data_IF_189386391197
#
_entry.id   IF_189386391197
#
_cell.length_a   1.000
_cell.length_b   1.000
_cell.length_c   1.000
_cell.angle_alpha   90.00
_cell.angle_beta   90.00
_cell.angle_gamma   90.00
#
_symmetry.space_group_name_H-M   'P 1'
#
loop_
_entity.id
_entity.type
_entity.pdbx_description
1 polymer ?
#
# COMPACT_ATOMS: atom_id res chain seq x y z
N UNK A 1 -52.84 56.95 -3.25
CA UNK A 1 -53.31 56.13 -3.92
C UNK A 1 -52.36 55.88 -5.17
N UNK A 2 -51.90 54.46 -5.13
CA UNK A 2 -52.24 54.08 -6.18
C UNK A 2 -50.30 54.42 -7.41
N UNK A 3 -49.55 53.40 -6.59
CA UNK A 3 -48.55 52.50 -7.75
C UNK A 3 -48.58 52.70 -9.02
N UNK A 4 -47.32 53.02 -9.99
CA UNK A 4 -46.96 52.53 -11.03
C UNK A 4 -45.51 51.95 -11.60
N UNK A 5 -45.27 50.75 -11.35
CA UNK A 5 -44.11 50.63 -11.38
C UNK A 5 -44.09 50.37 -12.89
N UNK A 6 -42.95 51.07 -13.54
CA UNK A 6 -42.25 50.26 -14.51
C UNK A 6 -40.62 50.57 -14.92
N UNK A 7 -39.53 49.73 -15.20
CA UNK A 7 -38.36 50.06 -16.04
C UNK A 7 -37.91 50.83 -16.22
N UNK A 8 -36.29 51.20 -15.34
CA UNK A 8 -35.38 51.41 -15.99
C UNK A 8 -34.06 50.53 -15.07
N UNK A 9 -33.83 49.25 -15.48
CA UNK A 9 -32.75 48.10 -15.10
C UNK A 9 -31.78 49.13 -16.28
N UNK A 10 -30.74 50.19 -15.39
CA UNK A 10 -29.52 50.28 -15.91
C UNK A 10 -28.68 48.90 -16.47
N UNK A 11 -28.31 48.90 -17.71
CA UNK A 11 -27.43 47.54 -18.11
C UNK A 11 -26.55 47.53 -17.16
N UNK A 12 -26.12 46.89 -16.10
CA UNK A 12 -24.50 46.30 -15.66
C UNK A 12 -24.19 44.97 -15.89
N UNK A 13 -23.62 44.51 -16.93
CA UNK A 13 -23.30 43.99 -18.06
C UNK A 13 -21.87 43.23 -17.87
N UNK A 14 -21.40 42.77 -17.32
CA UNK A 14 -19.71 42.29 -17.39
C UNK A 14 -18.69 42.84 -17.40
N UNK A 15 -18.08 43.36 -15.65
CA UNK A 15 -16.74 42.32 -15.74
C UNK A 15 -17.04 41.94 -14.43
N UNK A 16 -16.69 40.92 -14.53
CA UNK A 16 -17.04 39.55 -13.26
C UNK A 16 -15.20 40.31 -13.08
N UNK A 17 -14.73 40.23 -11.59
CA UNK A 17 -13.28 40.03 -11.69
C UNK A 17 -13.01 38.71 -11.82
N UNK A 18 -12.29 38.07 -13.14
CA UNK A 18 -11.77 36.76 -12.92
C UNK A 18 -11.10 36.48 -11.51
N UNK A 19 -11.98 35.53 -11.02
CA UNK A 19 -11.49 34.68 -9.57
C UNK A 19 -10.56 34.05 -10.16
N UNK A 20 -9.20 34.00 -9.29
CA UNK A 20 -8.44 33.35 -9.75
C UNK A 20 -8.33 31.63 -9.33
N UNK A 21 -9.04 31.13 -10.64
CA UNK A 21 -9.23 29.99 -10.55
C UNK A 21 -7.86 29.25 -10.79
N UNK A 22 -7.25 29.11 -9.59
CA UNK A 22 -5.92 28.38 -9.31
C UNK A 22 -6.91 26.77 -8.74
N UNK A 23 -7.31 26.63 -9.65
CA UNK A 23 -7.87 25.15 -9.83
C UNK A 23 -6.04 24.27 -9.67
N UNK A 24 -6.52 23.66 -7.90
CA UNK A 24 -5.21 23.04 -7.84
C UNK A 24 -5.19 21.87 -9.14
N UNK A 25 -3.73 21.85 -9.74
CA UNK A 25 -4.34 21.16 -10.90
C UNK A 25 -4.08 19.39 -10.71
N UNK A 26 -4.66 18.89 -10.30
CA UNK A 26 -4.36 17.05 -10.28
C UNK A 26 -3.82 16.21 -11.78
N UNK A 27 -3.23 16.82 -12.20
CA UNK A 27 -2.79 16.56 -13.95
C UNK A 27 -2.68 15.04 -13.88
N UNK A 28 -2.66 13.95 -13.14
CA UNK A 28 -1.93 12.50 -12.92
C UNK A 28 -3.87 12.61 -12.63
N UNK A 29 -4.60 12.50 -12.12
CA UNK A 29 -5.78 12.45 -11.61
C UNK A 29 -6.79 13.07 -13.04
N UNK A 30 -6.48 13.84 -13.50
CA UNK A 30 -7.54 14.41 -14.74
C UNK A 30 -7.52 13.41 -16.06
N UNK A 31 -5.86 13.39 -16.11
CA UNK A 31 -5.57 12.33 -17.66
C UNK A 31 -6.44 10.70 -17.06
N UNK A 32 -6.47 10.52 -15.77
CA UNK A 32 -6.93 9.06 -15.73
C UNK A 32 -8.48 9.21 -15.61
N UNK A 33 -9.44 10.29 -15.01
CA UNK A 33 -10.82 10.89 -15.30
C UNK A 33 -11.01 10.71 -16.40
N UNK A 34 -10.14 11.60 -17.50
CA UNK A 34 -10.54 11.70 -18.98
C UNK A 34 -10.70 10.54 -20.04
N UNK A 35 -9.70 9.43 -19.61
CA UNK A 35 -9.78 8.33 -19.84
C UNK A 35 -10.73 7.80 -19.51
N UNK A 36 -11.45 7.50 -18.57
CA UNK A 36 -12.54 6.77 -17.86
C UNK A 36 -13.85 7.20 -18.80
N UNK A 37 -13.94 8.52 -18.27
CA UNK A 37 -14.98 9.63 -19.20
C UNK A 37 -14.90 8.98 -20.57
N UNK A 38 -13.84 8.82 -21.17
CA UNK A 38 -13.99 8.50 -22.51
C UNK A 38 -14.68 7.42 -23.25
N UNK A 39 -13.68 6.06 -21.90
CA UNK A 39 -14.15 4.96 -22.06
C UNK A 39 -16.24 5.05 -21.64
N UNK A 40 -16.79 5.39 -20.71
CA UNK A 40 -17.98 5.37 -20.22
C UNK A 40 -18.91 6.32 -21.40
N UNK A 41 -18.27 6.92 -22.21
CA UNK A 41 -18.98 7.48 -23.24
C UNK A 41 -19.43 6.74 -24.40
N UNK A 42 -18.42 5.71 -24.81
CA UNK A 42 -18.59 5.12 -26.28
C UNK A 42 -19.75 4.09 -25.94
N UNK A 43 -19.88 4.06 -27.03
CA UNK A 43 -21.01 3.15 -27.35
C UNK A 43 -21.01 1.62 -26.80
N UNK A 44 -21.68 0.54 -26.28
CA UNK A 44 -21.18 -0.82 -25.72
C UNK A 44 -20.65 -1.18 -26.82
N UNK A 45 -19.32 -1.78 -27.40
CA UNK A 45 -18.92 -2.54 -27.96
C UNK A 45 -19.65 -3.82 -28.57
N UNK A 46 -20.52 -3.68 -29.30
CA UNK A 46 -21.04 -4.92 -29.89
C UNK A 46 -20.43 -6.73 -29.26
N UNK A 47 -20.59 -6.89 -28.26
CA UNK A 47 -20.26 -8.45 -28.05
C UNK A 47 -19.51 -9.23 -29.18
N UNK A 48 -17.94 -9.29 -29.32
CA UNK A 48 -17.75 -10.32 -30.60
C UNK A 48 -17.83 -11.63 -29.78
N UNK A 49 -18.50 -12.33 -30.19
CA UNK A 49 -18.86 -14.35 -30.56
C UNK A 49 -17.85 -14.65 -29.99
N UNK A 50 -18.45 -15.32 -28.06
CA UNK A 50 -18.30 -16.15 -27.46
C UNK A 50 -19.53 -15.33 -25.97
N UNK A 51 -20.29 -16.35 -26.40
CA UNK A 51 -21.22 -16.46 -25.32
C UNK A 51 -20.28 -17.14 -23.48
N UNK A 52 -19.90 -17.69 -23.50
CA UNK A 52 -19.31 -18.29 -22.30
C UNK A 52 -18.69 -17.28 -21.63
N UNK A 53 -18.57 -16.24 -21.94
CA UNK A 53 -17.21 -15.58 -20.96
C UNK A 53 -18.06 -14.70 -20.29
N UNK A 54 -19.33 -14.77 -19.32
CA UNK A 54 -20.14 -13.75 -19.10
C UNK A 54 -19.70 -13.17 -17.49
N UNK A 55 -18.53 -12.46 -17.48
CA UNK A 55 -18.30 -12.15 -16.26
C UNK A 55 -18.07 -11.02 -16.52
N UNK A 56 -19.43 -9.86 -15.21
CA UNK A 56 -19.49 -8.24 -15.93
C UNK A 56 -18.21 -7.62 -14.61
N UNK A 57 -17.66 -7.78 -15.84
CA UNK A 57 -16.49 -6.48 -15.16
C UNK A 57 -16.26 -5.42 -16.62
N UNK A 58 -16.35 -4.48 -16.11
CA UNK A 58 -15.88 -3.59 -16.94
C UNK A 58 -14.71 -3.35 -17.78
N UNK A 59 -15.10 -4.02 -19.12
CA UNK A 59 -13.62 -3.87 -19.85
C UNK A 59 -13.14 -2.56 -20.33
N UNK A 60 -11.59 -2.03 -19.63
CA UNK A 60 -11.02 -1.15 -20.53
C UNK A 60 -10.16 -1.31 -21.22
N UNK A 61 -9.98 -0.25 -22.11
CA UNK A 61 -9.05 -0.65 -23.08
C UNK A 61 -8.05 0.10 -22.82
N UNK A 62 -7.00 -1.17 -22.43
CA UNK A 62 -5.60 -1.16 -21.80
C UNK A 62 -4.39 -0.41 -22.88
N UNK A 63 -4.83 0.23 -23.72
CA UNK A 63 -4.38 0.60 -24.92
C UNK A 63 -4.09 2.03 -24.32
N UNK A 64 -5.07 2.26 -23.41
CA UNK A 64 -5.30 3.89 -22.93
C UNK A 64 -4.32 4.32 -21.80
N UNK A 65 -4.10 2.98 -21.30
CA UNK A 65 -3.40 3.24 -19.89
C UNK A 65 -1.78 3.08 -20.73
N UNK A 66 -1.19 2.39 -21.61
CA UNK A 66 0.17 1.84 -22.05
C UNK A 66 1.22 2.54 -22.17
N UNK A 67 0.96 4.38 -22.13
CA UNK A 67 2.15 5.24 -22.17
C UNK A 67 2.23 5.85 -20.65
N UNK A 68 1.81 5.02 -19.58
CA UNK A 68 1.47 5.93 -18.30
C UNK A 68 3.37 4.75 -17.52
N UNK A 69 3.02 5.30 -16.53
CA UNK A 69 3.99 4.34 -15.56
C UNK A 69 3.50 4.32 -14.72
N UNK A 70 4.02 3.21 -13.67
CA UNK A 70 3.42 2.55 -12.94
C UNK A 70 3.67 3.98 -11.62
N UNK A 71 4.79 4.66 -11.47
CA UNK A 71 4.58 6.14 -10.60
C UNK A 71 3.49 6.94 -10.90
N UNK A 72 3.36 7.33 -12.30
CA UNK A 72 2.11 8.30 -12.71
C UNK A 72 0.66 7.95 -12.19
N UNK A 73 0.48 6.54 -12.32
CA UNK A 73 -0.73 5.75 -12.02
C UNK A 73 -0.56 5.98 -10.18
N UNK A 74 0.54 5.81 -9.13
CA UNK A 74 0.46 6.08 -8.26
C UNK A 74 0.07 7.73 -7.49
N UNK A 75 0.93 8.31 -8.25
CA UNK A 75 0.12 10.11 -8.62
C UNK A 75 -1.26 10.14 -8.66
N UNK A 76 -1.61 9.54 -9.72
CA UNK A 76 -3.28 9.67 -9.81
C UNK A 76 -4.07 9.00 -8.82
N UNK A 77 -3.91 8.08 -7.59
CA UNK A 77 -4.65 7.69 -7.24
C UNK A 77 -4.05 8.40 -5.40
N UNK A 78 -3.09 9.18 -5.58
CA UNK A 78 -3.06 10.13 -4.30
C UNK A 78 -3.82 11.46 -4.53
N UNK A 79 -3.97 11.93 -6.42
CA UNK A 79 -4.45 12.97 -6.34
C UNK A 79 -6.15 12.59 -6.36
N UNK A 80 -6.32 11.32 -6.32
CA UNK A 80 -7.91 10.98 -6.96
C UNK A 80 -8.08 10.96 -5.42
N UNK A 81 -7.36 10.72 -4.54
CA UNK A 81 -7.57 10.79 -3.15
C UNK A 81 -7.96 11.87 -2.36
N UNK A 82 -7.09 13.01 -2.61
CA UNK A 82 -7.02 14.41 -2.53
C UNK A 82 -8.31 15.13 -3.30
N UNK A 83 -8.88 14.83 -4.79
CA UNK A 83 -10.01 15.11 -4.75
C UNK A 83 -10.99 14.73 -4.08
N UNK A 84 -11.58 13.94 -3.71
CA UNK A 84 -12.35 13.11 -2.57
C UNK A 84 -12.11 14.12 -1.46
N UNK A 85 -11.32 14.01 -1.11
CA UNK A 85 -11.38 14.48 0.90
C UNK A 85 -11.62 16.00 0.67
N UNK A 86 -11.69 17.02 -0.57
CA UNK A 86 -12.55 18.44 -0.64
C UNK A 86 -13.55 18.49 -0.55
N UNK A 87 -13.57 17.31 -0.80
CA UNK A 87 -15.37 17.17 -0.42
C UNK A 87 -15.91 16.82 1.34
N UNK A 88 -15.12 16.72 1.82
CA UNK A 88 -15.05 16.76 3.47
C UNK A 88 -15.33 18.38 3.56
N UNK A 89 -14.75 18.98 3.12
CA UNK A 89 -14.61 20.55 3.55
C UNK A 89 -15.60 21.04 3.27
N UNK A 90 -16.86 20.04 2.37
CA UNK A 90 -17.79 20.82 2.09
C UNK A 90 -19.06 20.36 2.31
N UNK A 91 -18.43 19.45 3.58
CA UNK A 91 -20.00 19.39 4.56
C UNK A 91 -20.11 17.69 4.43
N UNK A 92 -19.91 17.11 3.36
CA UNK A 92 -19.87 15.27 3.14
C UNK A 92 -19.83 14.29 4.61
N UNK A 93 -20.51 13.34 4.32
CA UNK A 93 -20.34 12.60 5.68
C UNK A 93 -19.11 11.91 4.89
N UNK A 94 -18.26 11.68 6.31
CA UNK A 94 -16.52 10.65 6.39
C UNK A 94 -17.06 9.42 5.14
N UNK A 95 -18.04 8.84 5.49
CA UNK A 95 -17.85 7.29 4.46
C UNK A 95 -18.74 7.37 3.37
N UNK A 96 -18.95 8.21 2.90
CA UNK A 96 -19.62 9.00 1.52
C UNK A 96 -17.85 9.17 1.14
N UNK A 97 -17.29 9.83 1.49
CA UNK A 97 -15.57 10.56 0.97
C UNK A 97 -14.96 9.32 0.88
N UNK A 98 -14.52 8.23 1.88
CA UNK A 98 -14.25 7.31 1.73
C UNK A 98 -14.42 6.09 0.95
N UNK A 99 -16.10 6.02 0.41
CA UNK A 99 -16.73 5.57 -0.84
C UNK A 99 -15.98 5.98 -2.11
N UNK A 100 -15.87 7.27 -2.32
CA UNK A 100 -15.30 8.28 -2.95
C UNK A 100 -13.48 8.05 -3.21
N UNK A 101 -12.95 8.33 -2.21
CA UNK A 101 -11.49 7.48 -2.17
C UNK A 101 -11.54 6.32 -2.86
N UNK A 102 -12.16 5.16 -2.27
CA UNK A 102 -11.57 3.71 -2.90
C UNK A 102 -12.02 3.78 -4.47
N UNK A 103 -13.51 4.46 -4.66
CA UNK A 103 -13.69 4.10 -6.12
C UNK A 103 -12.66 5.10 -7.12
N UNK A 104 -12.39 6.25 -6.71
CA UNK A 104 -10.86 6.82 -7.36
C UNK A 104 -9.88 6.13 -7.40
N UNK A 105 -9.19 5.62 -6.33
CA UNK A 105 -7.71 4.38 -6.13
C UNK A 105 -8.11 3.35 -6.83
N UNK A 106 -9.40 2.89 -7.09
CA UNK A 106 -9.95 1.60 -7.82
C UNK A 106 -9.62 1.66 -9.30
N UNK A 107 -10.04 3.03 -9.84
CA UNK A 107 -9.99 3.63 -11.24
C UNK A 107 -8.66 3.92 -11.47
N UNK A 108 -7.51 4.26 -10.64
CA UNK A 108 -6.46 4.39 -10.98
C UNK A 108 -4.96 3.26 -11.05
N UNK A 109 -5.93 2.16 -9.89
CA UNK A 109 -4.97 1.35 -9.74
C UNK A 109 -5.26 0.04 -10.46
N UNK A 110 -6.29 -0.21 -10.94
CA UNK A 110 -6.68 -1.43 -10.95
C UNK A 110 -5.63 -2.21 -12.46
N UNK A 111 -5.51 -1.30 -13.34
CA UNK A 111 -4.69 -1.60 -14.31
C UNK A 111 -3.08 -1.24 -14.17
N UNK A 112 -3.35 -1.01 -12.97
CA UNK A 112 -1.72 -0.91 -12.37
C UNK A 112 -0.50 -2.16 -13.05
N UNK A 113 -0.95 -3.54 -12.78
CA UNK A 113 -0.06 -4.41 -12.83
C UNK A 113 0.27 -4.77 -14.64
N UNK A 114 -0.65 -4.49 -15.38
CA UNK A 114 -0.18 -4.10 -17.15
C UNK A 114 0.84 -3.11 -17.63
N UNK A 115 1.34 -2.42 -16.34
CA UNK A 115 2.23 -1.12 -16.80
C UNK A 115 3.46 -1.41 -15.58
N UNK A 116 3.09 -2.31 -15.13
CA UNK A 116 4.47 -2.57 -14.57
C UNK A 116 5.49 -3.35 -15.38
N UNK A 117 6.35 -2.98 -15.51
CA UNK A 117 7.98 -3.21 -16.82
C UNK A 117 9.01 -4.07 -16.20
N UNK A 118 9.21 -4.22 -14.61
CA UNK A 118 9.90 -5.11 -13.77
C UNK A 118 9.45 -6.40 -14.15
N UNK A 119 10.58 -7.10 -14.71
CA UNK A 119 10.73 -8.83 -14.31
C UNK A 119 10.33 -8.80 -13.22
N UNK A 120 9.50 -9.76 -13.05
CA UNK A 120 9.29 -10.69 -11.57
C UNK A 120 10.74 -11.93 -11.27
N UNK A 121 11.14 -11.93 -12.38
CA UNK A 121 12.29 -13.07 -12.10
C UNK A 121 13.59 -12.21 -11.36
N UNK A 122 13.65 -10.98 -11.72
CA UNK A 122 14.94 -10.67 -10.85
C UNK A 122 14.85 -10.60 -9.44
N UNK A 123 15.56 -11.21 -9.11
CA UNK A 123 15.76 -11.15 -7.29
C UNK A 123 16.34 -9.62 -6.85
N UNK A 124 16.42 -9.58 -5.21
CA UNK A 124 16.41 -8.35 -5.05
C UNK A 124 17.83 -7.70 -5.14
N UNK A 125 19.17 -9.08 -4.96
CA UNK A 125 20.67 -8.66 -5.49
C UNK A 125 20.72 -8.16 -6.54
N UNK A 126 19.82 -8.34 -7.89
CA UNK A 126 20.26 -7.65 -9.32
C UNK A 126 19.59 -6.19 -9.00
N UNK A 127 19.30 -5.49 -8.23
CA UNK A 127 19.39 -4.43 -7.91
C UNK A 127 20.08 -3.49 -7.21
N UNK A 128 21.17 -4.23 -6.78
CA UNK A 128 22.22 -4.05 -5.79
C UNK A 128 23.59 -4.21 -6.43
N UNK A 129 24.23 -2.91 -6.88
CA UNK A 129 25.74 -3.22 -7.75
C UNK A 129 27.16 -2.80 -6.60
N UNK A 130 27.79 -3.83 -6.27
CA UNK A 130 29.10 -3.51 -5.62
C UNK A 130 29.89 -2.87 -6.88
N UNK A 131 30.13 -1.92 -6.39
CA UNK A 131 31.35 -0.74 -7.07
C UNK A 131 32.79 -1.43 -6.68
N UNK A 132 33.77 -1.42 -7.13
CA UNK A 132 35.27 -1.61 -6.82
C UNK A 132 36.03 -1.07 -5.65
N UNK A 133 35.01 0.40 -5.38
CA UNK A 133 35.23 0.99 -4.15
C UNK A 133 34.68 0.62 -3.08
N UNK A 134 34.01 -0.49 -2.86
CA UNK A 134 33.14 -1.07 -1.78
C UNK A 134 31.56 -0.28 -1.75
N UNK A 135 31.69 0.64 -2.81
CA UNK A 135 29.99 1.48 -2.21
C UNK A 135 29.35 0.38 -2.95
N UNK A 136 28.07 0.35 -2.48
CA UNK A 136 27.09 -0.26 -3.08
C UNK A 136 26.12 0.36 -3.30
N UNK A 137 25.41 0.82 -4.76
CA UNK A 137 24.19 1.57 -4.97
C UNK A 137 22.61 0.37 -5.71
N UNK A 138 21.83 1.20 -4.67
CA UNK A 138 20.27 0.37 -5.09
C UNK A 138 20.04 1.30 -6.50
N UNK A 139 19.65 0.19 -7.39
CA UNK A 139 18.56 0.60 -8.43
C UNK A 139 17.03 0.73 -8.03
N UNK A 140 16.11 1.78 -7.70
CA UNK A 140 14.94 1.95 -7.12
C UNK A 140 14.00 0.79 -8.60
N UNK A 141 13.27 -0.05 -7.82
CA UNK A 141 12.26 -0.47 -8.93
C UNK A 141 10.62 0.37 -9.01
N UNK A 142 10.14 0.21 -9.80
CA UNK A 142 8.81 0.64 -10.15
C UNK A 142 7.61 0.46 -8.80
N UNK A 143 8.39 -0.77 -8.63
CA UNK A 143 7.00 -0.94 -7.19
C UNK A 143 8.06 -0.59 -5.59
N UNK A 144 8.67 0.13 -5.68
CA UNK A 144 9.16 0.93 -4.45
C UNK A 144 8.34 1.78 -3.90
N UNK A 145 7.62 2.44 -4.91
CA UNK A 145 7.04 3.26 -4.53
C UNK A 145 5.44 2.58 -4.03
N UNK A 146 5.23 1.65 -3.91
CA UNK A 146 4.32 1.03 -3.09
C UNK A 146 4.38 0.97 -2.13
N UNK A 147 5.67 0.34 -1.56
CA UNK A 147 6.42 -0.28 -0.28
C UNK A 147 6.22 1.48 0.37
N UNK A 148 6.68 2.37 -0.24
CA UNK A 148 6.70 4.02 0.37
C UNK A 148 5.06 4.48 0.89
N UNK A 149 3.89 4.26 0.11
CA UNK A 149 2.98 4.16 0.17
C UNK A 149 2.39 3.51 1.39
N UNK A 150 3.12 2.05 1.76
CA UNK A 150 2.37 1.44 2.60
C UNK A 150 3.22 1.67 3.95
N UNK A 151 4.44 2.27 4.04
CA UNK A 151 4.39 2.93 5.25
C UNK A 151 4.68 3.82 5.78
N UNK A 152 4.11 5.09 4.58
CA UNK A 152 3.68 6.58 4.72
C UNK A 152 3.04 6.99 5.79
N UNK A 153 3.03 7.24 6.67
CA UNK A 153 1.90 7.65 7.85
C UNK A 153 1.17 8.92 6.89
N UNK A 154 1.64 10.03 6.19
CA UNK A 154 0.56 11.01 5.66
C UNK A 154 -0.24 10.84 4.25
N UNK A 155 0.20 9.53 3.96
CA UNK A 155 -1.03 8.93 2.99
C UNK A 155 -2.08 8.07 3.47
N UNK A 156 -3.29 8.70 2.81
CA UNK A 156 -4.58 8.10 2.89
C UNK A 156 -4.90 6.48 4.10
N UNK A 157 -5.38 6.59 4.52
CA UNK A 157 -5.33 5.35 5.36
C UNK A 157 -6.15 4.29 4.28
N UNK A 158 -7.33 4.74 3.21
CA UNK A 158 -8.16 4.13 2.91
C UNK A 158 -7.26 3.60 1.33
N UNK A 159 -5.97 4.45 0.90
CA UNK A 159 -5.55 4.24 -0.46
C UNK A 159 -4.53 2.91 0.49
N UNK A 160 -3.84 3.03 1.52
CA UNK A 160 -2.68 2.32 2.52
C UNK A 160 -3.70 1.04 2.69
N UNK A 161 -4.80 0.90 3.11
CA UNK A 161 -5.36 -0.33 3.07
C UNK A 161 -5.76 -1.09 2.08
N UNK A 162 -6.60 -0.05 0.91
CA UNK A 162 -6.24 -0.73 -0.09
C UNK A 162 -5.58 -1.29 -1.11
N UNK A 163 -3.78 -1.66 -0.82
CA UNK A 163 -2.61 -1.16 -1.36
C UNK A 163 -2.32 -2.65 -0.25
N UNK A 164 -2.62 -2.69 0.81
CA UNK A 164 -2.12 -3.45 2.12
C UNK A 164 -3.08 -5.11 1.48
N UNK A 165 -4.40 -4.53 1.14
CA UNK A 165 -5.49 -6.07 1.16
C UNK A 165 -5.07 -6.75 0.09
N UNK A 166 -4.24 -6.16 -0.82
CA UNK A 166 -4.20 -6.67 -2.51
C UNK A 166 -2.29 -6.93 -2.29
N UNK A 167 -1.40 -7.02 -1.02
CA UNK A 167 -0.21 -6.96 -1.06
C UNK A 167 0.29 -8.66 -0.73
N UNK A 168 -0.73 -9.09 -0.47
CA UNK A 168 -0.61 -10.86 -0.24
C UNK A 168 -1.81 -11.49 -0.72
N UNK A 169 -2.04 -12.75 -1.64
CA UNK A 169 -2.80 -13.42 -2.24
C UNK A 169 -4.11 -13.75 -0.80
N UNK A 170 -5.23 -13.75 -0.99
CA UNK A 170 -6.52 -14.26 -0.56
C UNK A 170 -7.08 -12.81 0.45
N UNK A 171 -6.80 -12.09 0.44
CA UNK A 171 -7.32 -10.59 1.38
C UNK A 171 -8.43 -9.78 0.48
N UNK A 172 -7.72 -9.05 -0.65
CA UNK A 172 -8.59 -8.71 -1.65
C UNK A 172 -9.76 -9.47 -2.41
N UNK A 173 -10.84 -9.01 -2.49
CA UNK A 173 -12.20 -9.71 -3.75
C UNK A 173 -11.06 -9.52 -5.35
N UNK A 174 -11.06 -10.98 -6.19
CA UNK A 174 -10.52 -11.44 -7.26
C UNK A 174 -10.71 -10.13 -8.09
N UNK A 175 -9.67 -9.42 -8.78
CA UNK A 175 -9.50 -8.22 -9.48
C UNK A 175 -8.07 -8.49 -10.32
N UNK A 176 -7.66 -7.92 -11.51
CA UNK A 176 -6.39 -7.98 -12.20
C UNK A 176 -5.60 -7.52 -11.35
N UNK A 177 -5.12 -6.44 -10.34
CA UNK A 177 -4.81 -6.16 -9.38
C UNK A 177 -4.49 -6.96 -8.07
N UNK A 178 -5.57 -7.22 -7.75
CA UNK A 178 -5.40 -8.72 -6.50
C UNK A 178 -4.54 -9.79 -6.97
N UNK A 179 -4.65 -10.38 -7.83
CA UNK A 179 -4.46 -11.48 -8.80
C UNK A 179 -2.79 -11.89 -8.95
N UNK A 180 -2.41 -10.14 -9.54
CA UNK A 180 -1.24 -10.08 -9.88
C UNK A 180 -0.05 -9.53 -9.21
N UNK A 181 -0.69 -8.13 -8.52
CA UNK A 181 0.39 -7.17 -7.29
C UNK A 181 1.29 -7.86 -6.56
N UNK A 182 0.46 -9.45 -5.81
CA UNK A 182 1.30 -9.98 -5.01
C UNK A 182 2.31 -10.81 -5.39
N UNK A 183 2.82 -11.00 -6.62
CA UNK A 183 3.54 -11.43 -7.38
C UNK A 183 4.57 -10.77 -7.52
N UNK A 184 4.53 -9.50 -7.88
CA UNK A 184 5.32 -8.18 -7.83
C UNK A 184 5.90 -8.20 -6.57
N UNK A 185 5.50 -8.08 -5.67
CA UNK A 185 5.43 -7.94 -3.76
C UNK A 185 6.06 -8.88 -3.16
N UNK A 186 5.93 -10.43 -3.80
CA UNK A 186 6.64 -11.59 -2.74
C UNK A 186 7.75 -12.08 -3.29
N UNK A 187 8.16 -11.95 -4.62
CA UNK A 187 9.60 -11.69 -5.52
C UNK A 187 10.67 -10.68 -4.46
N UNK A 188 9.78 -10.04 -3.69
CA UNK A 188 10.68 -9.18 -3.01
C UNK A 188 10.19 -9.19 -0.87
N UNK A 189 9.87 -10.65 -0.93
CA UNK A 189 10.18 -11.12 0.23
C UNK A 189 10.89 -10.23 1.81
N UNK A 190 11.52 -9.66 1.90
CA UNK A 190 12.25 -9.04 2.96
C UNK A 190 11.46 -7.30 2.77
N UNK A 191 11.84 -7.07 1.54
CA UNK A 191 10.77 -5.44 1.25
C UNK A 191 9.39 -6.03 1.44
N UNK A 192 8.79 -6.89 1.51
CA UNK A 192 7.09 -6.74 1.70
C UNK A 192 6.41 -7.27 3.59
N UNK A 193 8.36 -8.12 3.94
CA UNK A 193 7.71 -8.46 5.62
C UNK A 193 8.62 -6.67 6.27
N UNK A 194 9.32 -5.90 6.02
CA UNK A 194 9.62 -4.98 6.65
C UNK A 194 8.61 -3.95 6.52
N UNK A 195 7.85 -3.81 5.42
CA UNK A 195 6.75 -2.64 5.22
C UNK A 195 5.51 -3.00 6.25
N UNK A 196 5.55 -4.69 6.36
CA UNK A 196 4.23 -5.03 6.91
C UNK A 196 4.31 -5.13 8.72
N UNK A 197 5.83 -5.29 8.97
CA UNK A 197 6.41 -5.17 10.04
C UNK A 197 6.45 -3.75 10.79
N UNK A 198 6.56 -3.10 9.93
CA UNK A 198 6.73 -1.08 10.03
C UNK A 198 4.90 -1.06 10.70
N UNK A 199 4.21 -1.22 9.58
CA UNK A 199 3.06 -0.62 9.86
C UNK A 199 2.24 -1.51 11.10
N UNK A 200 2.63 -2.71 10.98
CA UNK A 200 1.99 -3.57 12.36
C UNK A 200 2.40 -3.54 13.57
N UNK A 201 3.63 -2.36 13.66
CA UNK A 201 4.05 -2.33 15.00
C UNK A 201 4.70 -0.80 14.99
N UNK A 202 4.12 -0.02 14.63
CA UNK A 202 4.43 1.70 14.46
C UNK A 202 3.24 2.43 15.84
N UNK A 203 4.14 2.89 16.56
CA UNK A 203 2.96 3.76 18.00
C UNK A 203 2.33 4.80 17.61
N UNK A 204 1.90 4.95 16.56
CA UNK A 204 0.83 6.02 15.79
C UNK A 204 0.64 5.51 14.84
N UNK A 205 0.63 4.69 14.37
CA UNK A 205 -0.27 3.82 13.22
C UNK A 205 -2.61 3.62 13.70
N UNK A 206 -2.81 3.97 12.17
CA UNK A 206 -4.11 3.44 12.60
C UNK A 206 -4.69 2.53 12.67
N UNK A 207 -5.14 1.96 14.20
CA UNK A 207 -5.65 0.38 14.29
C UNK A 207 -5.81 -0.43 13.28
N UNK A 208 -6.72 -0.31 12.53
CA UNK A 208 -7.41 -1.03 11.60
C UNK A 208 -6.06 -1.30 10.35
N UNK A 209 -5.03 -0.92 10.03
CA UNK A 209 -3.68 -0.83 8.91
C UNK A 209 -2.87 -1.99 10.25
N UNK A 210 -2.80 -1.86 11.60
CA UNK A 210 -1.94 -2.43 11.84
C UNK A 210 -2.67 -3.86 12.32
N UNK A 211 -4.02 -3.83 12.29
CA UNK A 211 -4.67 -5.25 12.40
C UNK A 211 -4.40 -5.70 11.21
N UNK A 212 -4.85 -5.00 10.33
CA UNK A 212 -4.80 -5.74 8.83
C UNK A 212 -3.23 -6.44 8.74
N UNK A 213 -2.05 -5.57 8.77
CA UNK A 213 -0.71 -5.97 8.42
C UNK A 213 -0.05 -6.85 9.74
N UNK A 214 -0.60 -7.40 10.66
CA UNK A 214 -0.37 -8.18 11.19
C UNK A 214 -1.69 -9.96 10.99
N UNK A 215 -2.11 -9.62 10.03
CA UNK A 215 -3.05 -10.34 9.55
C UNK A 215 -3.01 -10.90 8.43
N UNK A 216 -2.01 -9.59 7.55
CA UNK A 216 -1.40 -10.03 6.57
C UNK A 216 -0.21 -10.58 6.31
N UNK A 217 0.85 -10.02 7.58
CA UNK A 217 1.85 -10.72 7.91
C UNK A 217 2.23 -11.89 8.21
N UNK A 218 0.56 -12.58 9.01
CA UNK A 218 0.98 -13.72 9.59
C UNK A 218 0.31 -14.81 8.77
N UNK A 219 -0.80 -14.50 7.54
CA UNK A 219 -1.02 -15.12 6.46
C UNK A 219 -0.32 -15.39 5.32
N UNK A 220 0.99 -14.45 5.25
CA UNK A 220 1.57 -14.76 4.13
C UNK A 220 3.08 -15.56 4.70
N UNK A 221 3.46 -15.97 5.93
CA UNK A 221 3.96 -16.72 6.51
C UNK A 221 3.37 -17.96 6.92
N UNK A 222 2.43 -18.01 7.21
CA UNK A 222 1.95 -19.40 7.24
C UNK A 222 1.55 -20.40 6.43
N UNK A 223 0.93 -19.05 4.78
CA UNK A 223 0.66 -19.95 3.72
C UNK A 223 1.99 -20.75 3.29
N UNK A 224 3.06 -19.88 3.36
CA UNK A 224 4.56 -20.67 2.82
C UNK A 224 4.66 -21.73 3.99
N UNK A 225 4.33 -21.78 5.20
CA UNK A 225 5.21 -22.59 6.50
C UNK A 225 4.06 -24.02 5.83
N UNK A 226 2.80 -24.16 5.86
CA UNK A 226 1.79 -25.21 5.08
C UNK A 226 2.91 -25.25 3.75
N UNK A 227 2.46 -24.74 2.77
CA UNK A 227 3.35 -25.37 1.42
C UNK A 227 4.75 -25.81 1.88
N UNK A 228 5.13 -25.56 2.73
CA UNK A 228 6.83 -26.31 2.65
C UNK A 228 6.25 -27.69 3.38
N UNK A 229 5.79 -27.44 4.50
CA UNK A 229 5.25 -28.76 5.51
C UNK A 229 4.27 -29.53 4.25
N UNK A 230 3.42 -29.59 3.79
CA UNK A 230 2.76 -30.08 2.74
C UNK A 230 3.74 -30.62 1.28
N UNK A 231 4.65 -30.40 1.09
CA UNK A 231 5.14 -30.80 0.29
C UNK A 231 6.19 -31.84 0.60
N UNK A 232 6.28 -31.97 2.03
CA UNK A 232 7.37 -33.03 2.70
C UNK A 232 6.62 -34.89 2.13
N UNK A 233 8.03 -35.07 1.42
CA UNK A 233 7.31 -36.99 1.24
C UNK A 233 6.89 -37.43 2.19
N UNK A 234 7.00 -37.57 3.69
CA UNK A 234 6.57 -37.86 4.81
C UNK A 234 4.83 -37.44 4.85
N UNK A 235 4.87 -36.03 4.63
CA UNK A 235 3.87 -35.64 5.01
C UNK A 235 2.60 -35.84 3.86
N UNK A 236 3.11 -36.11 2.66
CA UNK A 236 2.26 -36.92 1.48
C UNK A 236 2.36 -38.35 1.56
N UNK A 237 2.97 -39.18 2.05
CA UNK A 237 2.59 -40.32 2.14
C UNK A 237 1.50 -41.01 3.34
N UNK A 238 1.48 -39.92 4.30
CA UNK A 238 0.76 -39.79 5.53
C UNK A 238 -0.83 -39.56 4.79
N UNK A 239 -0.65 -38.71 4.33
CA UNK A 239 -2.15 -38.25 3.38
C UNK A 239 -2.89 -39.20 2.93
N UNK A 240 -1.70 -39.50 1.93
CA UNK A 240 -2.08 -40.99 0.85
C UNK A 240 -3.35 -42.28 1.71
N UNK A 241 -2.42 -42.04 3.03
CA UNK A 241 -3.36 -43.74 4.16
C UNK A 241 -4.24 -42.62 4.27
N UNK A 242 -4.39 -41.85 4.42
CA UNK A 242 -5.89 -41.57 4.98
C UNK A 242 -5.53 -40.50 6.23
N UNK A 243 -4.20 -40.59 7.01
CA UNK A 243 -4.55 -40.08 8.14
C UNK A 243 -4.38 -38.71 8.30
N UNK A 244 -4.95 -37.63 8.80
CA UNK A 244 -5.37 -36.44 9.09
C UNK A 244 -3.86 -35.92 9.67
N UNK A 245 -3.14 -35.02 8.43
CA UNK A 245 -1.76 -34.50 9.03
C UNK A 245 -2.59 -33.28 8.93
N UNK A 246 -2.16 -32.47 9.76
CA UNK A 246 -2.16 -30.75 10.16
C UNK A 246 -0.87 -30.24 10.15
N UNK A 247 -0.28 -28.75 9.79
CA UNK A 247 0.77 -28.51 9.75
C UNK A 247 1.31 -27.87 11.46
N UNK A 248 0.32 -27.76 12.30
CA UNK A 248 0.50 -27.58 13.44
C UNK A 248 1.15 -29.07 14.54
N UNK A 249 1.30 -30.12 13.62
CA UNK A 249 1.67 -31.12 14.18
C UNK A 249 3.63 -31.25 13.80
N UNK A 250 3.87 -30.21 13.13
CA UNK A 250 5.59 -29.82 13.04
C UNK A 250 5.95 -29.05 14.00
N UNK A 251 5.27 -29.13 15.79
CA UNK A 251 6.01 -28.77 16.54
C UNK A 251 7.05 -29.59 17.01
N UNK A 252 7.00 -30.74 16.14
CA UNK A 252 7.97 -31.76 16.75
C UNK A 252 8.06 -32.61 15.81
N UNK A 253 8.90 -32.03 14.50
CA UNK A 253 8.97 -32.73 13.17
C UNK A 253 9.92 -33.88 13.14
N UNK A 254 10.73 -34.04 14.28
CA UNK A 254 11.29 -35.53 14.21
C UNK A 254 10.67 -36.64 14.80
N UNK A 255 9.64 -36.33 15.70
CA UNK A 255 8.25 -37.45 16.14
C UNK A 255 7.57 -37.96 14.48
N UNK A 256 7.50 -36.69 13.81
CA UNK A 256 6.43 -36.85 12.18
C UNK A 256 7.63 -37.49 11.56
N UNK A 257 8.77 -37.20 11.54
CA UNK A 257 9.50 -37.91 11.10
C UNK A 257 10.11 -37.33 9.26
N UNK A 258 9.89 -35.87 9.54
CA UNK A 258 10.39 -34.84 8.76
C UNK A 258 11.83 -34.94 7.98
N UNK A 259 11.87 -34.40 6.72
CA UNK A 259 13.21 -34.49 5.97
C UNK A 259 13.94 -33.36 6.59
N UNK A 260 15.20 -33.56 6.82
CA UNK A 260 16.28 -32.41 7.28
C UNK A 260 16.12 -30.80 6.26
N UNK A 261 15.31 -30.95 4.88
CA UNK A 261 15.58 -29.49 4.02
C UNK A 261 14.63 -29.50 4.79
N UNK A 262 13.34 -29.91 5.02
CA UNK A 262 11.79 -29.38 5.43
C UNK A 262 12.05 -28.37 6.68
N UNK A 263 12.85 -29.41 8.03
CA UNK A 263 13.06 -29.01 8.98
C UNK A 263 14.07 -27.62 8.79
N UNK A 264 15.07 -27.67 8.12
CA UNK A 264 15.37 -26.25 7.87
C UNK A 264 14.86 -24.98 7.13
N UNK A 265 13.90 -25.30 6.14
CA UNK A 265 12.78 -24.60 6.08
C UNK A 265 12.12 -23.78 6.95
N UNK A 266 11.62 -24.91 7.54
CA UNK A 266 10.33 -24.49 8.75
C UNK A 266 10.88 -23.77 9.62
N UNK A 267 12.15 -23.74 9.91
CA UNK A 267 13.05 -22.61 11.37
C UNK A 267 13.29 -21.76 10.68
N UNK A 268 13.70 -21.92 9.37
CA UNK A 268 13.71 -20.33 8.40
C UNK A 268 12.46 -19.46 8.72
N UNK A 269 11.64 -19.79 8.64
CA UNK A 269 9.94 -19.32 8.44
C UNK A 269 9.68 -19.27 10.14
N UNK A 270 9.99 -19.56 11.08
CA UNK A 270 9.74 -20.20 12.49
C UNK A 270 10.78 -18.08 12.79
N UNK A 271 11.92 -18.07 12.33
CA UNK A 271 12.59 -16.91 12.84
C UNK A 271 11.96 -15.45 12.17
N UNK A 272 10.98 -15.47 10.82
CA UNK A 272 10.38 -14.48 11.04
C UNK A 272 8.77 -14.85 11.65
N UNK A 273 8.71 -15.37 12.12
CA UNK A 273 7.47 -15.15 13.07
C UNK A 273 7.62 -15.00 14.38
N UNK A 274 9.34 -15.02 15.06
CA UNK A 274 9.38 -14.55 15.76
C UNK A 274 9.63 -13.01 15.45
N UNK A 275 10.45 -12.64 14.90
CA UNK A 275 10.44 -11.57 14.56
C UNK A 275 9.23 -10.49 14.86
N UNK A 276 8.20 -10.75 14.26
CA UNK A 276 6.95 -10.24 14.49
C UNK A 276 7.04 -10.34 15.65
N UNK A 277 6.46 -11.49 16.05
CA UNK A 277 6.17 -11.48 17.91
C UNK A 277 6.69 -10.72 19.02
N UNK A 278 8.02 -10.27 18.15
CA UNK A 278 9.38 -9.27 18.91
C UNK A 278 8.32 -7.66 18.61
N UNK A 279 8.23 -7.37 17.45
CA UNK A 279 7.76 -6.17 17.07
C UNK A 279 6.12 -6.13 17.50
N UNK A 280 5.77 -6.68 17.93
CA UNK A 280 4.12 -6.43 18.29
C UNK A 280 4.39 -6.77 20.07
N UNK A 281 4.87 -7.34 20.32
CA UNK A 281 4.80 -7.98 21.89
C UNK A 281 4.70 -6.67 23.08
N UNK A 282 4.71 -5.27 22.17
CA UNK A 282 5.06 -3.94 22.80
C UNK A 282 3.46 -3.72 22.75
N UNK A 283 2.38 -4.01 22.27
CA UNK A 283 1.21 -3.93 22.14
C UNK A 283 0.60 -4.29 23.33
N UNK A 284 0.80 -5.18 24.02
CA UNK A 284 0.39 -5.86 25.23
C UNK A 284 1.20 -5.62 26.63
N UNK A 285 2.00 -4.87 26.21
CA UNK A 285 3.07 -4.29 27.41
C UNK A 285 1.82 -3.96 28.83
N UNK A 286 2.71 -3.60 29.98
CA UNK A 286 1.97 -2.74 30.93
C UNK A 286 2.12 -1.30 30.71
N UNK A 287 0.75 -0.72 30.95
CA UNK A 287 0.76 0.66 30.75
C UNK A 287 0.71 1.52 28.37
N UNK A 288 0.61 -0.03 27.75
CA UNK A 288 0.25 -0.14 26.30
C UNK A 288 -0.82 0.62 25.97
N UNK A 289 -1.10 2.21 25.94
CA UNK A 289 -2.50 2.92 25.00
C UNK A 289 -2.72 2.35 23.75
N UNK A 290 -2.22 1.58 23.29
CA UNK A 290 -3.03 0.80 22.04
C UNK A 290 -4.04 0.49 22.07
N UNK A 291 -4.87 0.56 20.98
CA UNK A 291 -6.33 -0.35 20.28
C UNK A 291 -6.24 -1.11 21.08
N UNK A 292 -8.10 -1.56 21.75
CA UNK A 292 -7.88 -2.83 22.29
C UNK A 292 -8.44 -4.05 21.26
N UNK A 293 -9.12 -3.64 20.39
CA UNK A 293 -8.53 -4.59 18.89
C UNK A 293 -7.01 -4.72 18.69
N UNK A 294 -6.94 -4.18 18.45
CA UNK A 294 -4.82 -4.24 18.23
C UNK A 294 -4.27 -5.15 19.51
N UNK A 295 -4.54 -4.93 20.60
CA UNK A 295 -4.08 -5.94 22.01
C UNK A 295 -4.21 -7.04 21.75
N UNK A 296 -6.24 -7.57 21.67
CA UNK A 296 -6.52 -8.70 21.31
C UNK A 296 -5.93 -9.94 20.21
N UNK A 297 -5.65 -8.91 19.13
CA UNK A 297 -5.12 -9.37 18.00
C UNK A 297 -4.29 -10.36 18.45
N UNK A 298 -2.93 -9.05 19.07
CA UNK A 298 -1.51 -9.49 19.29
C UNK A 298 -1.90 -10.56 20.30
N UNK A 299 -2.66 -10.71 21.04
CA UNK A 299 -2.37 -11.75 21.94
C UNK A 299 -2.49 -13.53 21.17
N UNK A 300 -3.79 -13.43 20.42
CA UNK A 300 -3.79 -13.99 19.71
C UNK A 300 -2.83 -14.90 18.64
N UNK A 301 -2.25 -13.60 17.91
CA UNK A 301 -1.50 -13.84 17.31
C UNK A 301 -0.14 -14.96 17.95
N UNK A 302 0.27 -14.22 19.23
CA UNK A 302 1.51 -14.49 20.26
C UNK A 302 0.96 -16.14 20.66
N UNK A 303 -0.26 -16.47 20.68
CA UNK A 303 -0.69 -17.86 21.40
C UNK A 303 -0.23 -18.80 20.34
N UNK A 304 -0.92 -18.55 18.74
CA UNK A 304 -1.07 -19.15 17.89
C UNK A 304 0.91 -19.34 17.56
N UNK A 305 1.66 -18.52 17.53
CA UNK A 305 3.05 -18.53 17.20
C UNK A 305 3.35 -19.75 18.64
N UNK A 306 3.46 -19.75 19.83
CA UNK A 306 3.70 -20.40 20.86
C UNK A 306 3.24 -21.50 20.90
N UNK A 307 2.12 -21.53 20.34
CA UNK A 307 1.65 -23.66 20.31
C UNK A 307 1.40 -24.11 18.86
N UNK A 308 1.81 -23.40 17.97
CA UNK A 308 1.81 -24.52 16.72
C UNK A 308 3.03 -24.10 15.65
N UNK A 309 3.90 -23.32 16.44
CA UNK A 309 5.32 -22.91 14.98
C UNK A 309 6.44 -23.87 15.73
N UNK A 310 7.00 -24.06 15.10
CA UNK A 310 8.24 -25.27 15.05
C UNK A 310 9.63 -24.23 15.37
N UNK A 311 10.26 -25.00 16.27
CA UNK A 311 11.62 -23.76 16.81
C UNK A 311 11.41 -22.66 17.45
N UNK A 312 10.04 -21.99 17.81
CA UNK A 312 9.96 -20.85 18.44
C UNK A 312 10.57 -21.21 19.73
N UNK A 313 10.82 -20.10 20.48
CA UNK A 313 10.96 -20.43 22.22
C UNK A 313 9.88 -19.83 22.97
N UNK A 314 9.13 -20.76 23.36
CA UNK A 314 7.68 -20.61 23.89
C UNK A 314 7.61 -20.15 25.44
N UNK A 315 9.22 -19.90 26.26
CA UNK A 315 9.37 -19.05 27.68
C UNK A 315 9.57 -17.62 27.36
N UNK A 316 9.90 -17.19 25.51
CA UNK A 316 9.94 -15.73 25.41
C UNK A 316 8.58 -15.46 25.10
N UNK A 317 7.83 -16.03 24.23
CA UNK A 317 7.06 -15.56 23.92
C UNK A 317 5.74 -15.97 24.66
N UNK A 318 5.60 -16.70 26.18
CA UNK A 318 5.13 -16.54 27.24
C UNK A 318 5.35 -15.47 28.35
N UNK A 319 6.79 -14.77 27.79
CA UNK A 319 6.99 -13.38 28.60
C UNK A 319 6.21 -12.07 28.18
N UNK A 320 6.37 -12.01 26.83
CA UNK A 320 5.28 -11.34 26.13
C UNK A 320 4.13 -10.93 26.42
N UNK A 321 3.54 -12.39 25.82
CA UNK A 321 2.18 -12.67 26.78
C UNK A 321 1.65 -12.11 28.25
N UNK A 322 2.50 -12.43 29.32
CA UNK A 322 2.93 -11.62 30.65
C UNK A 322 3.04 -10.08 30.50
N UNK A 323 3.04 -9.43 29.51
CA UNK A 323 3.16 -8.04 29.33
C UNK A 323 4.79 -7.51 29.53
N UNK A 324 5.76 -8.70 29.55
CA UNK A 324 6.98 -8.55 29.90
C UNK A 324 7.83 -8.25 28.55
N UNK A 325 7.31 -7.54 27.25
CA UNK A 325 8.40 -7.53 26.13
C UNK A 325 9.25 -6.31 26.12
N UNK A 326 10.50 -6.46 25.37
CA UNK A 326 11.30 -5.80 25.77
C UNK A 326 11.11 -4.39 25.19
N UNK A 327 12.08 -3.16 26.14
CA UNK A 327 11.62 -2.30 25.48
C UNK A 327 11.80 -1.97 23.90
N UNK A 328 11.27 -1.38 23.02
CA UNK A 328 11.31 -1.62 21.67
C UNK A 328 12.78 -0.97 21.39
N UNK A 329 13.49 -1.52 20.48
CA UNK A 329 14.60 -0.64 20.02
C UNK A 329 14.53 0.74 19.22
N UNK A 330 14.63 1.62 19.48
CA UNK A 330 13.44 2.70 17.98
C UNK A 330 14.88 2.99 17.24
N UNK A 331 15.23 1.68 16.35
CA UNK A 331 15.83 1.96 15.32
C UNK A 331 14.32 2.29 13.84
N UNK A 332 13.08 3.42 14.58
CA UNK A 332 12.43 3.36 13.33
C UNK A 332 13.28 3.88 12.39
N UNK A 333 13.61 3.76 11.09
CA UNK A 333 14.23 4.52 10.01
C UNK A 333 13.15 6.01 10.17
N UNK A 334 13.96 7.03 10.55
CA UNK A 334 13.20 8.38 9.62
C UNK A 334 13.52 7.84 8.43
N UNK A 335 12.54 7.93 7.88
CA UNK A 335 12.83 7.84 6.08
C UNK A 335 13.77 8.86 5.97
N UNK A 336 14.92 8.63 4.91
CA UNK A 336 15.87 9.59 4.95
C UNK A 336 15.22 10.57 4.02
N UNK A 337 15.41 11.71 4.79
CA UNK A 337 14.74 13.16 4.36
C UNK A 337 15.35 12.91 3.17
N UNK A 338 14.96 12.84 2.21
CA UNK A 338 15.42 13.16 0.83
C UNK A 338 16.16 14.12 0.75
N UNK A 339 17.45 14.17 0.41
CA UNK A 339 18.37 15.24 0.50
C UNK A 339 17.99 15.69 -0.92
N UNK A 340 17.35 16.30 -1.05
CA UNK A 340 16.69 17.66 -1.33
C UNK A 340 18.00 18.15 0.11
N UNK A 341 18.86 18.36 -0.44
CA UNK A 341 19.58 19.51 0.01
C UNK A 341 18.54 20.55 0.01
N UNK A 342 18.08 21.17 0.79
CA UNK A 342 17.56 22.59 0.92
C UNK A 342 18.48 23.57 0.51
N UNK A 343 18.22 23.82 -0.95
CA UNK A 343 18.43 24.90 -1.26
C UNK A 343 17.25 25.40 -0.62
N UNK A 344 17.95 26.43 0.09
CA UNK A 344 17.58 26.97 1.19
C UNK A 344 15.99 27.11 0.92
N UNK A 345 15.09 27.93 2.03
CA UNK A 345 14.03 28.51 1.69
C UNK A 345 14.41 29.52 0.67
N UNK A 346 13.76 30.28 -0.61
CA UNK A 346 14.13 31.42 -1.18
C UNK A 346 14.08 32.45 -0.67
N UNK A 347 15.48 32.99 0.33
CA UNK A 347 15.93 33.98 0.79
C UNK A 347 15.64 34.83 -0.21
N UNK A 348 14.33 35.79 0.69
CA UNK A 348 13.90 36.96 0.16
C UNK A 348 15.07 37.69 -0.25
N UNK A 349 15.81 37.77 -0.70
CA UNK A 349 17.15 38.12 -1.15
C UNK A 349 17.16 38.81 -2.51
N UNK A 350 16.84 39.80 -2.70
CA UNK A 350 17.09 40.95 -3.77
C UNK A 350 15.61 40.71 -4.82
N UNK A 351 14.63 41.64 -4.53
CA UNK A 351 13.53 41.83 -5.75
C UNK A 351 15.07 42.82 -6.61
N UNK A 352 15.55 42.55 -7.60
CA UNK A 352 16.30 43.43 -8.76
C UNK A 352 15.16 44.53 -9.25
N UNK A 353 14.62 45.72 -8.79
CA UNK A 353 13.77 46.53 -9.26
C UNK A 353 14.62 46.98 -10.27
N UNK A 354 13.97 45.82 -11.64
CA UNK A 354 14.15 46.68 -12.75
C UNK A 354 13.29 47.78 -12.89
N UNK A 355 13.43 49.54 -13.04
CA UNK A 355 12.76 49.86 -13.64
C UNK A 355 12.10 50.31 -14.86
N UNK A 356 10.59 49.98 -15.17
CA UNK A 356 10.16 50.08 -16.08
C UNK A 356 10.15 51.08 -16.88
N UNK A 357 10.46 51.17 -18.49
CA UNK A 357 10.82 52.47 -18.92
C UNK A 357 9.22 53.55 -18.86
N UNK A 358 9.06 54.65 -18.62
CA UNK A 358 7.95 55.32 -18.39
C UNK A 358 7.01 55.36 -19.35
N UNK A 359 7.52 54.87 -20.87
CA UNK A 359 6.72 54.79 -22.05
C UNK A 359 5.97 53.93 -22.26
N UNK A 360 6.48 52.82 -21.44
CA UNK A 360 5.43 51.72 -21.60
C UNK A 360 6.13 50.38 -22.72
N UNK A 361 7.39 50.61 -23.43
CA UNK A 361 8.24 49.92 -24.17
C UNK A 361 8.51 48.99 -23.41
N UNK A 362 9.01 47.32 -23.83
CA UNK A 362 8.97 46.29 -23.28
C UNK A 362 10.65 46.64 -22.50
N UNK A 363 11.08 45.74 -22.14
CA UNK A 363 11.83 46.03 -20.66
C UNK A 363 13.63 45.55 -21.95
N UNK A 364 14.32 46.24 -21.26
CA UNK A 364 16.12 46.06 -21.84
C UNK A 364 16.50 45.07 -21.15
N UNK A 365 17.32 43.88 -21.53
CA UNK A 365 18.23 43.61 -20.23
C UNK A 365 19.33 43.19 -20.44
#
# INVERSE_FOLDING_TARGET
MLISTTCLIVSILAAEPIAPTARTRYPYWQMVEEVVTQIESQPPRMQSINEGLRTPGQEYPFESFRHLRTVDLLRAAREGVSVARQQEALGKPAAEVDQQVLRNITIALEYLPLVIRENIDNTEEDTIKVHASGQYTYTPRETDEIFEILINKDDDPVLRKFLLERSVPGFAPDSLLALTLPQYLTARDQRLRDALITVASHPSEHPFLQLLAIDLYMKYILDSYKAIFNRDPKVVELKETGQPVDYKMAIDPDALGLSEETQKELKRLSFRLTDLALAIAGHISEGSTRDEGVKTRTKAVLEEIRDTIYNVDKNVISEYLAGRAPEPETDWPVLPTTGVESQGDPMMDGLITVPLPEDGGPPVF
#
